data_IF_910010183770
#
_entry.id   IF_910010183770
#
_cell.length_a   1.000
_cell.length_b   1.000
_cell.length_c   1.000
_cell.angle_alpha   90.00
_cell.angle_beta   90.00
_cell.angle_gamma   90.00
#
_symmetry.space_group_name_H-M   'P 1'
#
loop_
_entity.id
_entity.type
_entity.pdbx_description
1 polymer ?
#
# COMPACT_ATOMS: atom_id res chain seq x y z
N UNK A 1 14.78 -15.41 -8.53
CA UNK A 1 13.35 -14.31 -9.22
C UNK A 1 13.50 -13.24 -7.16
N UNK A 2 14.44 -12.58 -6.76
CA UNK A 2 14.39 -12.07 -5.72
C UNK A 2 14.91 -10.85 -5.56
N UNK A 3 15.16 -10.30 -6.65
CA UNK A 3 15.59 -8.53 -6.59
C UNK A 3 14.51 -7.67 -6.45
N UNK A 4 13.77 -8.19 -7.29
CA UNK A 4 12.11 -7.46 -8.06
C UNK A 4 11.46 -7.39 -6.74
N UNK A 5 10.45 -8.30 -5.95
CA UNK A 5 10.22 -7.92 -4.79
C UNK A 5 10.99 -7.28 -3.71
N UNK A 6 11.97 -7.84 -3.20
CA UNK A 6 12.48 -7.19 -2.46
C UNK A 6 13.20 -5.18 -2.52
N UNK A 7 13.20 -5.21 -3.93
CA UNK A 7 12.65 -3.76 -4.05
C UNK A 7 11.80 -2.85 -3.83
N UNK A 8 11.09 -3.47 -4.06
CA UNK A 8 9.23 -3.09 -3.92
C UNK A 8 9.13 -3.10 -2.85
N UNK A 9 9.70 -3.70 -2.37
CA UNK A 9 8.89 -4.04 -0.47
C UNK A 9 9.91 -2.95 0.51
N UNK A 10 11.00 -2.56 0.05
CA UNK A 10 11.86 -1.68 0.38
C UNK A 10 11.14 -0.26 0.00
N UNK A 11 10.94 0.09 -0.98
CA UNK A 11 10.30 1.45 -1.38
C UNK A 11 9.18 1.53 -0.92
N UNK A 12 8.28 1.03 -0.78
CA UNK A 12 6.92 0.89 -0.01
C UNK A 12 7.25 1.59 1.11
N UNK A 13 8.50 0.54 2.19
CA UNK A 13 8.44 0.87 3.34
C UNK A 13 9.28 2.06 3.45
N UNK A 14 10.46 2.73 2.58
CA UNK A 14 11.26 3.68 2.93
C UNK A 14 10.25 4.95 2.18
N UNK A 15 8.75 4.66 1.14
CA UNK A 15 7.93 6.01 1.16
C UNK A 15 6.93 6.50 2.24
N UNK A 16 6.43 5.07 3.14
CA UNK A 16 5.28 5.05 4.39
C UNK A 16 6.53 6.41 5.42
N UNK A 17 7.48 5.76 5.72
CA UNK A 17 8.40 6.42 6.82
C UNK A 17 8.76 7.45 6.32
N UNK A 18 8.75 8.19 5.04
CA UNK A 18 9.04 9.61 4.75
C UNK A 18 8.27 10.05 4.72
N UNK A 19 6.83 10.11 4.31
CA UNK A 19 5.50 10.57 4.26
C UNK A 19 5.08 10.85 5.46
N UNK A 20 4.56 9.81 6.42
CA UNK A 20 3.66 9.34 7.36
C UNK A 20 4.46 8.32 8.55
N UNK A 21 5.97 9.21 8.95
CA UNK A 21 6.41 8.21 9.95
C UNK A 21 5.59 8.11 11.68
N UNK A 22 5.04 8.95 11.85
CA UNK A 22 3.56 8.52 12.88
C UNK A 22 3.11 7.62 13.12
N UNK A 23 2.34 7.40 11.64
CA UNK A 23 1.53 6.58 11.39
C UNK A 23 2.10 5.27 10.84
N UNK A 24 3.18 5.17 10.64
CA UNK A 24 3.95 3.74 9.87
C UNK A 24 4.14 2.92 11.09
N UNK A 25 4.54 3.88 12.61
CA UNK A 25 4.85 2.99 13.72
C UNK A 25 3.53 1.76 14.06
N UNK A 26 2.70 2.71 14.13
CA UNK A 26 1.27 2.32 13.97
C UNK A 26 0.32 1.12 12.88
N UNK A 27 0.65 1.24 11.36
CA UNK A 27 0.68 0.40 10.70
C UNK A 27 1.72 -0.50 10.92
N UNK A 28 2.66 -0.73 11.14
CA UNK A 28 3.02 -1.94 11.13
C UNK A 28 2.90 -2.99 12.58
N UNK A 29 2.56 -2.14 13.57
CA UNK A 29 2.29 -2.85 14.64
C UNK A 29 0.96 -3.50 14.74
N UNK A 30 -0.33 -2.99 13.79
CA UNK A 30 -1.41 -3.34 13.83
C UNK A 30 -1.40 -4.29 12.44
N UNK A 31 -0.80 -4.59 11.78
CA UNK A 31 -0.28 -5.12 10.49
C UNK A 31 -0.06 -6.08 11.25
N UNK A 32 0.99 -6.39 11.95
CA UNK A 32 1.64 -7.52 12.69
C UNK A 32 0.52 -8.16 13.89
N UNK A 33 -0.05 -7.48 14.42
CA UNK A 33 -1.11 -8.08 15.54
C UNK A 33 -2.20 -8.89 14.11
N UNK A 34 -2.81 -8.38 13.86
CA UNK A 34 -4.01 -8.74 13.23
C UNK A 34 -3.20 -9.45 12.12
N UNK A 35 -3.01 -9.34 11.08
CA UNK A 35 -2.34 -9.94 9.76
C UNK A 35 -1.31 -10.79 9.78
N UNK A 36 0.03 -10.75 10.98
CA UNK A 36 1.16 -11.73 11.23
C UNK A 36 1.87 -11.39 9.99
N UNK A 37 1.75 -10.05 9.16
CA UNK A 37 2.86 -9.56 8.53
C UNK A 37 3.16 -7.95 8.67
N UNK A 38 4.02 -7.58 8.26
CA UNK A 38 4.88 -6.07 8.21
C UNK A 38 3.89 -5.21 7.32
N UNK A 39 3.22 -4.02 7.65
CA UNK A 39 2.39 -3.57 6.80
C UNK A 39 2.62 -3.38 5.31
N UNK A 40 4.33 -3.38 4.65
CA UNK A 40 4.58 -3.30 3.68
C UNK A 40 4.54 -4.61 2.76
N UNK A 41 4.71 -5.78 3.11
CA UNK A 41 3.90 -7.20 2.97
C UNK A 41 2.41 -6.85 2.92
N UNK A 42 1.94 -6.42 3.75
CA UNK A 42 0.32 -6.59 3.43
C UNK A 42 0.09 -5.37 2.47
N UNK A 43 0.52 -4.29 2.15
CA UNK A 43 0.38 -3.61 0.50
C UNK A 43 0.43 -4.33 -0.80
N UNK A 44 1.29 -4.89 -0.92
CA UNK A 44 1.79 -5.81 -1.60
C UNK A 44 0.59 -7.70 -1.77
N UNK A 45 0.84 -8.04 -0.88
CA UNK A 45 -0.13 -9.10 -0.61
C UNK A 45 -2.12 -9.23 -0.53
N UNK A 46 -1.93 -8.09 0.37
CA UNK A 46 -3.10 -7.63 0.56
C UNK A 46 -4.04 -6.24 0.60
N UNK A 47 -3.77 -5.40 -0.25
CA UNK A 47 -3.85 -4.22 -0.82
C UNK A 47 -4.78 -3.81 0.05
N UNK A 48 -6.01 -4.44 -0.16
CA UNK A 48 -7.47 -3.84 0.39
C UNK A 48 -7.32 -3.99 2.06
N UNK A 49 -6.66 -4.86 2.43
CA UNK A 49 -6.37 -4.66 3.92
C UNK A 49 -5.31 -4.03 4.71
N UNK A 50 -4.81 -3.87 3.80
CA UNK A 50 -3.51 -2.48 3.87
C UNK A 50 -4.15 -1.37 3.57
N UNK A 51 -5.29 -0.92 2.58
CA UNK A 51 -5.83 -0.15 2.69
C UNK A 51 -6.70 0.35 3.84
N UNK A 52 -8.01 -0.84 3.97
CA UNK A 52 -8.73 -0.50 5.30
C UNK A 52 -8.24 -0.52 6.45
N UNK A 53 -7.08 -0.52 6.75
CA UNK A 53 -6.16 -0.55 8.17
C UNK A 53 -5.71 1.01 8.30
N UNK A 54 -5.27 1.49 7.13
CA UNK A 54 -5.32 3.02 7.21
C UNK A 54 -6.00 3.76 7.17
N UNK A 55 -7.28 3.26 7.18
CA UNK A 55 -8.59 3.87 7.13
C UNK A 55 -9.30 3.55 8.41
N UNK A 56 -9.17 2.90 9.53
CA UNK A 56 -9.10 2.53 10.62
C UNK A 56 -8.28 3.39 11.60
N UNK A 57 -7.24 3.47 11.42
CA UNK A 57 -6.15 3.98 12.08
C UNK A 57 -6.26 5.32 12.34
N UNK A 58 -6.09 6.13 10.94
CA UNK A 58 -6.61 7.36 10.40
C UNK A 58 -7.80 7.96 9.92
N UNK A 59 -7.77 8.10 8.41
CA UNK A 59 -9.36 8.43 7.70
C UNK A 59 -9.30 7.99 6.34
N UNK A 60 -10.29 7.89 5.61
CA UNK A 60 -11.01 7.62 4.29
C UNK A 60 -9.58 7.96 3.51
N UNK A 61 -9.67 9.73 3.87
CA UNK A 61 -8.79 10.40 2.92
C UNK A 61 -7.05 10.27 3.35
N UNK A 62 -6.83 9.88 3.97
CA UNK A 62 -5.89 9.80 4.39
C UNK A 62 -5.08 7.71 3.78
N UNK A 63 -6.00 7.13 3.83
CA UNK A 63 -6.28 6.14 3.31
C UNK A 63 -6.18 6.30 1.94
N UNK A 64 -6.34 7.19 0.82
CA UNK A 64 -6.84 7.48 -0.13
C UNK A 64 -5.27 8.31 -0.65
N UNK A 65 -5.09 9.27 0.20
CA UNK A 65 -3.70 10.03 -0.19
C UNK A 65 -2.41 8.70 -0.22
N UNK A 66 -2.22 8.16 0.71
CA UNK A 66 -1.27 7.41 1.15
C UNK A 66 -1.22 6.33 -0.23
N UNK A 67 -2.32 5.95 -0.28
CA UNK A 67 -2.02 4.75 -1.53
C UNK A 67 -1.91 5.36 -2.63
N UNK A 68 -1.88 6.60 -3.04
CA UNK A 68 -1.55 7.43 -4.65
C UNK A 68 -0.53 7.41 -4.37
N UNK A 69 0.50 7.97 -3.10
CA UNK A 69 1.75 8.02 -3.11
C UNK A 69 2.55 6.62 -3.52
N UNK A 70 1.85 5.58 -2.72
CA UNK A 70 2.90 4.35 -3.36
C UNK A 70 2.81 4.21 -4.34
N UNK A 71 1.65 4.19 -5.19
CA UNK A 71 0.95 3.56 -6.76
C UNK A 71 2.00 4.74 -6.86
N UNK A 72 2.54 5.94 -6.69
CA UNK A 72 3.40 7.33 -7.25
C UNK A 72 5.05 6.38 -7.42
N UNK A 73 5.36 6.10 -6.07
CA UNK A 73 6.51 5.50 -6.05
C UNK A 73 7.29 4.49 -6.75
N UNK A 74 5.93 3.39 -6.86
CA UNK A 74 5.91 2.49 -7.83
C UNK A 74 5.88 2.44 -9.31
N UNK A 75 6.25 4.11 -9.51
CA UNK A 75 6.09 4.46 -11.24
C UNK A 75 4.78 3.73 -12.05
N UNK A 76 3.36 3.72 -11.05
CA UNK A 76 2.20 3.21 -11.55
C UNK A 76 1.64 4.85 -12.51
N UNK A 77 1.27 4.65 -13.77
CA UNK A 77 0.39 5.16 -14.42
C UNK A 77 -0.57 6.49 -13.95
N UNK A 78 0.27 7.73 -13.87
CA UNK A 78 -0.40 8.60 -13.49
C UNK A 78 -1.84 8.87 -13.54
N UNK A 79 -2.13 8.59 -14.74
CA UNK A 79 -3.58 8.79 -15.60
C UNK A 79 -4.59 7.28 -14.70
N UNK A 80 -3.90 6.38 -14.17
CA UNK A 80 -4.83 5.21 -13.49
C UNK A 80 -4.99 5.00 -12.37
N UNK A 81 -3.88 5.86 -11.52
CA UNK A 81 -3.94 5.93 -10.09
C UNK A 81 -5.06 6.12 -9.39
N UNK A 82 -5.87 7.32 -9.61
CA UNK A 82 -7.12 7.89 -9.26
C UNK A 82 -8.13 6.34 -8.99
N UNK A 83 -8.16 5.80 -10.51
CA UNK A 83 -9.14 4.90 -10.53
C UNK A 83 -8.69 3.40 -9.59
N UNK A 84 -7.37 3.58 -9.70
CA UNK A 84 -7.16 2.06 -8.80
C UNK A 84 -7.42 1.95 -7.54
N UNK A 85 -7.21 3.21 -6.45
CA UNK A 85 -7.45 3.70 -5.40
C UNK A 85 -8.99 3.49 -5.15
N UNK A 86 -10.06 4.28 -6.51
CA UNK A 86 -11.07 4.44 -6.98
C UNK A 86 -11.68 2.42 -6.42
N UNK A 87 -10.93 1.80 -7.30
CA UNK A 87 -11.05 0.36 -7.13
C UNK A 87 -10.92 -0.45 -5.82
N UNK A 88 -9.77 -0.04 -4.78
CA UNK A 88 -9.80 -0.41 -3.56
C UNK A 88 -11.16 0.40 -2.61
N UNK A 89 -11.08 1.39 -2.81
CA UNK A 89 -12.20 2.29 -1.54
C UNK A 89 -13.40 1.46 -1.87
N UNK A 90 -13.99 1.07 -3.12
CA UNK A 90 -14.86 -0.04 -3.51
C UNK A 90 -14.73 -1.50 -3.24
N UNK A 91 -13.56 -1.84 -2.54
CA UNK A 91 -13.49 -3.05 -2.23
C UNK A 91 -13.22 -3.98 -3.01
N UNK A 92 -12.41 -3.43 -3.99
CA UNK A 92 -11.88 -4.13 -5.35
C UNK A 92 -10.04 -3.90 -5.61
N UNK A 93 -9.45 -5.12 -5.06
CA UNK A 93 -8.07 -4.91 -4.78
C UNK A 93 -7.56 -5.40 -6.41
N UNK A 94 -7.92 -5.91 -7.15
CA UNK A 94 -7.70 -6.66 -8.66
C UNK A 94 -6.75 -5.51 -9.43
N UNK A 95 -7.35 -4.67 -9.76
CA UNK A 95 -6.63 -3.50 -10.53
C UNK A 95 -5.25 -2.82 -9.64
N UNK A 96 -5.21 -3.26 -8.28
CA UNK A 96 -4.12 -3.02 -7.80
C UNK A 96 -2.90 -4.23 -8.14
N UNK A 97 -3.38 -5.19 -8.19
CA UNK A 97 -2.65 -6.70 -8.07
C UNK A 97 -2.28 -6.63 -9.27
N UNK A 98 -2.71 -6.18 -10.46
CA UNK A 98 -2.26 -6.60 -11.99
C UNK A 98 -1.70 -5.33 -12.50
N UNK A 99 -1.46 -4.58 -11.47
CA UNK A 99 -0.23 -3.17 -11.11
C UNK A 99 1.45 -3.39 -11.21
N UNK A 100 1.00 -4.93 -10.03
CA UNK A 100 2.48 -4.83 -9.20
C UNK A 100 2.75 -6.19 -9.60
N UNK A 101 2.19 -7.31 -10.05
CA UNK A 101 2.87 -8.38 -10.60
C UNK A 101 3.44 -8.59 -11.45
N UNK A 102 3.66 -7.40 -12.87
CA UNK A 102 4.16 -7.59 -13.70
C UNK A 102 5.88 -6.11 -13.53
N UNK A 103 6.02 -6.20 -11.70
CA UNK A 103 7.06 -5.67 -11.36
C UNK A 103 7.73 -6.53 -10.26
N UNK A 104 7.34 -7.45 -10.34
CA UNK A 104 7.53 -8.90 -8.74
C UNK A 104 8.53 -9.82 -10.10
#
# INVERSE_FOLDING_TARGET
MGKGLDNIVELIDETVKKVALGLYINLNHNSYTYYKKSFKLLVIENPLQAYNLIKEISSSSTARLLFKIICRALNFDSSKIDSIVDFLENGDEKPFKDMIDPIQ
#
